data_IF_746667577380
#
_entry.id   IF_746667577380
#
_cell.length_a   1.000
_cell.length_b   1.000
_cell.length_c   1.000
_cell.angle_alpha   90.00
_cell.angle_beta   90.00
_cell.angle_gamma   90.00
#
_symmetry.space_group_name_H-M   'P 1'
#
loop_
_entity.id
_entity.type
_entity.pdbx_description
1 polymer ?
#
# COMPACT_ATOMS: atom_id res chain seq x y z
N UNK A 1 5.43 14.50 19.87
CA UNK A 1 4.41 14.15 18.26
C UNK A 1 3.45 13.81 18.65
N UNK A 2 2.55 14.29 17.75
CA UNK A 2 0.25 13.98 18.45
C UNK A 2 0.50 12.97 17.72
N UNK A 3 0.05 12.11 18.40
CA UNK A 3 -0.27 10.31 18.37
C UNK A 3 -2.40 10.64 17.14
N UNK A 4 -1.52 10.63 15.77
CA UNK A 4 -3.00 10.32 14.96
C UNK A 4 -3.84 8.57 15.23
N UNK A 5 -5.01 9.22 16.93
CA UNK A 5 -5.91 8.32 16.92
C UNK A 5 -7.07 8.14 16.03
N UNK A 6 -7.80 6.80 16.45
CA UNK A 6 -9.01 6.54 15.10
C UNK A 6 -8.87 6.30 13.71
N UNK A 7 -7.47 6.11 13.36
CA UNK A 7 -7.47 5.60 11.93
C UNK A 7 -7.18 4.65 11.36
N UNK A 8 -7.51 3.38 12.36
CA UNK A 8 -7.99 2.11 12.37
C UNK A 8 -8.90 1.70 11.33
N UNK A 9 -8.55 1.13 10.21
CA UNK A 9 -9.16 0.36 9.01
C UNK A 9 -9.27 1.66 8.25
N UNK A 10 -9.30 2.66 8.40
CA UNK A 10 -9.82 3.59 7.38
C UNK A 10 -8.60 3.30 6.14
N UNK A 11 -8.68 3.64 4.74
CA UNK A 11 -8.65 3.44 3.94
C UNK A 11 -7.46 4.59 3.21
N UNK A 12 -5.84 3.81 2.76
CA UNK A 12 -4.83 4.50 2.44
C UNK A 12 -4.97 4.17 1.25
N UNK A 13 -4.88 4.78 0.17
CA UNK A 13 -4.41 5.15 -0.98
C UNK A 13 -2.87 5.28 -1.55
N UNK A 14 -2.22 4.26 -1.84
CA UNK A 14 -0.58 3.91 -2.45
C UNK A 14 -0.71 4.01 -3.70
N UNK A 15 -0.20 4.89 -4.37
CA UNK A 15 -0.03 4.98 -6.05
C UNK A 15 1.40 4.68 -6.13
N UNK A 16 2.07 3.44 -6.72
CA UNK A 16 3.49 3.46 -7.02
C UNK A 16 3.65 4.00 -8.42
N UNK A 17 4.22 5.02 -8.61
CA UNK A 17 4.11 6.07 -9.70
C UNK A 17 5.29 5.53 -10.82
N UNK A 18 6.65 5.47 -10.50
CA UNK A 18 7.52 4.97 -11.05
C UNK A 18 8.88 4.60 -10.29
N UNK A 19 10.28 4.49 -10.69
CA UNK A 19 11.16 4.37 -10.54
C UNK A 19 12.57 5.30 -11.45
N UNK A 20 13.00 5.67 -10.51
CA UNK A 20 14.17 6.05 -11.10
C UNK A 20 15.89 5.80 -10.53
N UNK A 21 16.91 6.46 -11.62
CA UNK A 21 18.35 5.67 -11.08
C UNK A 21 18.18 4.31 -10.39
N UNK A 22 17.91 3.60 -10.97
CA UNK A 22 17.82 2.03 -10.48
C UNK A 22 19.49 1.59 -10.72
N UNK A 23 19.86 0.85 -9.33
CA UNK A 23 20.83 0.19 -9.40
C UNK A 23 20.64 -0.97 -10.78
N UNK A 24 21.51 -1.16 -11.63
CA UNK A 24 21.43 -2.11 -12.46
C UNK A 24 21.95 -3.40 -12.03
N UNK A 25 21.22 -4.68 -12.18
CA UNK A 25 21.28 -5.71 -11.82
C UNK A 25 21.81 -6.99 -12.91
N UNK A 26 21.40 -6.41 -14.14
CA UNK A 26 21.73 -7.19 -15.35
C UNK A 26 23.14 -6.79 -15.91
N UNK A 27 23.31 -7.49 -16.84
CA UNK A 27 25.05 -7.25 -17.32
C UNK A 27 24.71 -7.36 -18.98
N UNK A 28 23.83 -8.00 -19.38
CA UNK A 28 23.43 -8.24 -21.39
C UNK A 28 22.22 -7.37 -21.80
N UNK A 29 21.04 -7.79 -20.84
CA UNK A 29 19.84 -7.39 -21.12
C UNK A 29 19.50 -5.96 -20.34
N UNK A 30 18.31 -5.67 -20.61
CA UNK A 30 17.48 -4.59 -20.17
C UNK A 30 16.15 -5.21 -18.70
N UNK A 31 16.91 -4.65 -17.31
CA UNK A 31 15.84 -5.22 -16.30
C UNK A 31 14.71 -5.01 -16.41
N UNK A 32 13.82 -5.60 -16.05
CA UNK A 32 12.41 -5.72 -16.09
C UNK A 32 11.76 -5.77 -14.56
N UNK A 33 11.49 -4.30 -13.97
CA UNK A 33 11.57 -4.34 -12.76
C UNK A 33 10.16 -4.23 -12.32
N UNK A 34 10.03 -4.52 -10.81
CA UNK A 34 8.74 -4.55 -10.51
C UNK A 34 8.65 -3.67 -8.81
N UNK A 35 7.81 -3.43 -8.26
CA UNK A 35 7.66 -2.97 -6.78
C UNK A 35 6.72 -4.01 -5.98
N UNK A 36 7.15 -4.40 -5.14
CA UNK A 36 6.38 -4.88 -3.91
C UNK A 36 5.99 -3.60 -2.48
N UNK A 37 5.04 -3.42 -2.34
CA UNK A 37 4.44 -2.42 -1.00
C UNK A 37 4.17 -3.27 0.20
N UNK A 38 4.71 -2.89 1.04
CA UNK A 38 4.59 -3.84 2.37
C UNK A 38 3.39 -2.79 3.42
N UNK A 39 2.42 -2.83 3.89
CA UNK A 39 1.96 -2.38 5.01
C UNK A 39 1.50 -3.57 6.03
N UNK A 40 2.02 -3.20 7.21
CA UNK A 40 1.42 -4.51 8.26
C UNK A 40 1.96 -6.32 7.72
N UNK A 41 1.05 -6.79 7.35
CA UNK A 41 0.99 -8.24 7.44
C UNK A 41 0.33 -8.18 5.54
N UNK A 42 0.03 -7.06 5.14
CA UNK A 42 -0.43 -6.84 3.67
C UNK A 42 0.59 -6.78 2.90
N UNK A 43 0.54 -7.28 1.15
CA UNK A 43 1.57 -7.17 0.74
C UNK A 43 0.88 -6.84 -0.73
N UNK A 44 1.38 -5.94 -1.76
CA UNK A 44 0.77 -6.47 -3.29
C UNK A 44 1.56 -5.84 -3.92
N UNK A 45 1.64 -6.25 -4.93
CA UNK A 45 3.06 -6.35 -6.20
C UNK A 45 2.01 -5.49 -7.33
N UNK A 46 3.33 -4.38 -7.66
CA UNK A 46 3.07 -4.28 -8.94
C UNK A 46 3.13 -5.24 -10.29
N UNK A 47 2.38 -4.80 -11.54
CA UNK A 47 2.86 -5.77 -12.68
C UNK A 47 4.47 -5.09 -13.23
N UNK A 48 5.09 -6.22 -13.63
CA UNK A 48 6.36 -6.11 -13.82
C UNK A 48 6.72 -5.31 -14.91
N UNK A 49 7.50 -3.88 -15.08
CA UNK A 49 8.03 -3.31 -15.91
C UNK A 49 8.56 -4.18 -17.50
N UNK A 50 8.23 -4.75 -18.28
CA UNK A 50 9.26 -5.33 -19.27
C UNK A 50 9.79 -4.44 -20.05
N UNK A 51 11.40 -4.54 -20.11
CA UNK A 51 12.15 -3.65 -20.54
C UNK A 51 12.12 -2.76 -19.95
N UNK A 52 12.03 -2.23 -18.52
CA UNK A 52 11.71 -1.10 -17.89
C UNK A 52 12.93 -0.24 -17.79
N UNK A 53 14.50 -0.80 -17.30
CA UNK A 53 15.64 -0.15 -17.70
C UNK A 53 15.58 0.22 -16.20
N UNK A 54 16.22 1.50 -15.95
CA UNK A 54 16.71 2.05 -14.79
C UNK A 54 15.26 3.44 -14.23
N UNK A 55 14.43 3.27 -15.34
CA UNK A 55 13.68 4.22 -15.06
C UNK A 55 12.29 3.51 -15.32
N UNK A 56 11.97 2.53 -14.74
CA UNK A 56 10.42 2.07 -14.86
C UNK A 56 9.31 3.16 -14.30
N UNK A 57 8.05 2.93 -15.00
CA UNK A 57 6.88 3.90 -15.25
C UNK A 57 5.46 2.34 -14.77
N UNK A 58 5.15 2.71 -13.40
CA UNK A 58 3.75 1.54 -13.26
C UNK A 58 2.59 2.20 -13.34
N UNK A 59 2.16 3.26 -12.41
CA UNK A 59 1.17 4.15 -12.31
C UNK A 59 -0.18 2.98 -12.03
N UNK A 60 0.61 2.43 -11.05
CA UNK A 60 -0.58 1.44 -10.08
C UNK A 60 -0.73 1.87 -8.71
N UNK A 61 -2.00 1.42 -8.40
CA UNK A 61 -2.44 1.89 -7.13
C UNK A 61 -2.99 0.86 -6.33
N UNK A 62 -2.96 0.68 -5.00
CA UNK A 62 -3.30 0.23 -3.99
C UNK A 62 -4.22 0.67 -3.01
N UNK A 63 -5.14 -0.35 -2.42
CA UNK A 63 -5.51 0.38 -0.99
C UNK A 63 -5.13 -0.57 0.21
N UNK A 64 -4.84 0.16 1.20
CA UNK A 64 -4.86 -0.60 2.58
C UNK A 64 -5.06 0.16 3.63
N UNK A 65 -5.67 -1.28 4.27
CA UNK A 65 -6.70 -0.44 5.69
C UNK A 65 -5.30 0.00 6.63
N UNK A 66 -5.51 1.16 6.96
CA UNK A 66 -4.80 2.01 8.00
C UNK A 66 -4.82 1.23 9.69
N UNK A 67 -3.40 1.19 10.08
CA UNK A 67 -3.10 0.55 11.13
C UNK A 67 -2.65 1.32 12.52
N UNK A 68 -3.58 1.66 13.68
CA UNK A 68 -3.03 2.43 14.45
C UNK A 68 -1.72 2.01 15.01
N UNK A 69 -0.78 3.04 15.18
CA UNK A 69 0.68 2.99 15.81
C UNK A 69 1.37 2.63 14.69
N UNK A 70 0.86 1.91 13.11
CA UNK A 70 2.04 1.61 12.01
C UNK A 70 2.34 3.23 11.71
N UNK A 71 3.42 3.25 11.32
CA UNK A 71 3.82 4.87 10.94
C UNK A 71 4.79 5.06 9.36
N UNK A 72 4.96 3.39 8.77
CA UNK A 72 6.12 3.41 8.07
C UNK A 72 5.46 2.21 6.82
N UNK A 73 5.26 2.91 5.63
CA UNK A 73 5.12 1.58 4.85
C UNK A 73 6.37 0.94 3.92
N UNK A 74 6.70 -0.21 3.97
CA UNK A 74 7.99 -0.52 2.80
C UNK A 74 7.79 -0.95 1.71
N UNK A 75 8.82 -0.37 0.82
CA UNK A 75 9.10 -0.55 -0.56
C UNK A 75 9.80 -1.36 -0.73
N UNK A 76 9.48 -2.14 -1.93
CA UNK A 76 10.57 -3.53 -2.76
C UNK A 76 10.89 -3.30 -3.81
N UNK A 77 12.00 -3.54 -4.21
CA UNK A 77 11.56 -3.33 -5.94
C UNK A 77 13.24 -4.73 -6.56
N UNK A 78 12.48 -5.37 -7.20
CA UNK A 78 13.49 -6.62 -7.62
C UNK A 78 13.08 -6.59 -9.38
N UNK A 79 13.79 -7.06 -9.85
CA UNK A 79 14.10 -7.54 -10.74
C UNK A 79 13.72 -8.43 -11.64
N UNK A 80 12.58 -8.90 -12.86
CA UNK A 80 12.02 -10.05 -12.71
C UNK A 80 13.17 -11.15 -13.35
N UNK A 81 13.03 -12.05 -13.81
CA UNK A 81 13.94 -13.03 -14.64
C UNK A 81 13.29 -14.36 -14.65
N UNK A 82 13.16 -14.34 -16.23
CA UNK A 82 12.04 -15.26 -16.42
C UNK A 82 12.75 -17.25 -16.31
N UNK A 83 14.05 -16.95 -16.40
CA UNK A 83 15.06 -18.65 -16.39
C UNK A 83 15.39 -18.72 -14.64
N UNK A 84 15.76 -17.55 -14.16
CA UNK A 84 16.26 -17.40 -12.95
C UNK A 84 15.43 -17.07 -11.89
N UNK A 85 15.87 -16.96 -10.12
CA UNK A 85 15.21 -16.11 -9.75
C UNK A 85 15.37 -14.72 -9.56
N UNK A 86 14.04 -14.24 -9.33
CA UNK A 86 14.16 -12.37 -9.28
C UNK A 86 15.55 -11.83 -8.46
N UNK A 87 16.28 -10.87 -9.02
CA UNK A 87 16.88 -10.09 -8.24
C UNK A 87 16.31 -8.82 -7.31
N UNK A 88 17.05 -8.83 -6.37
CA UNK A 88 16.66 -7.76 -5.28
C UNK A 88 17.47 -6.37 -5.80
N UNK A 89 16.72 -5.54 -6.29
CA UNK A 89 17.42 -4.21 -6.62
C UNK A 89 17.62 -3.07 -5.12
N UNK A 90 16.82 -2.77 -4.62
CA UNK A 90 16.79 -2.38 -3.32
C UNK A 90 15.16 -2.03 -2.46
N UNK A 91 15.40 -1.73 -1.15
CA UNK A 91 14.34 -1.11 -0.76
C UNK A 91 13.96 0.24 0.05
N UNK A 92 12.79 0.81 0.71
CA UNK A 92 12.84 1.90 1.10
C UNK A 92 11.77 1.51 2.10
N UNK A 93 11.72 2.75 3.02
CA UNK A 93 10.78 3.08 4.32
C UNK A 93 10.05 4.83 3.71
N UNK A 94 8.95 4.28 3.79
CA UNK A 94 7.82 5.73 3.44
C UNK A 94 7.44 5.62 4.57
N UNK A 95 7.23 7.29 5.00
CA UNK A 95 7.12 7.84 6.58
C UNK A 95 5.55 8.43 5.80
N UNK A 96 4.36 7.50 6.77
CA UNK A 96 3.42 8.17 6.64
C UNK A 96 2.72 9.42 7.46
N UNK A 97 3.84 10.22 8.02
CA UNK A 97 3.28 11.50 9.04
C UNK A 97 3.10 12.25 8.06
N UNK A 98 3.50 12.35 6.66
CA UNK A 98 2.83 13.54 5.82
C UNK A 98 1.04 13.57 5.75
N UNK A 99 1.19 12.47 4.97
CA UNK A 99 -0.20 11.80 4.63
C UNK A 99 -1.12 11.75 5.56
N UNK A 100 -0.81 11.43 6.77
CA UNK A 100 -1.72 11.16 8.11
C UNK A 100 -2.00 12.69 8.31
N UNK A 101 -1.25 13.69 7.83
CA UNK A 101 -1.24 15.19 8.63
C UNK A 101 -2.12 15.71 7.81
N UNK A 102 -2.05 15.68 6.60
CA UNK A 102 -1.92 16.28 5.19
C UNK A 102 -3.07 16.02 4.06
N UNK A 103 -3.42 15.12 4.48
CA UNK A 103 -4.47 14.15 3.40
C UNK A 103 -3.34 13.43 2.26
N UNK A 104 -2.45 13.64 1.78
CA UNK A 104 -1.51 13.76 0.80
C UNK A 104 -0.09 13.60 0.86
N UNK A 105 0.37 13.06 0.15
CA UNK A 105 1.90 13.19 -0.12
C UNK A 105 2.43 12.26 -1.55
N UNK A 106 2.96 13.41 -2.33
CA UNK A 106 3.63 13.12 -3.47
C UNK A 106 5.29 12.93 -3.44
N UNK A 107 5.59 11.99 -3.32
CA UNK A 107 6.99 12.35 -3.12
C UNK A 107 8.03 11.12 -3.61
N UNK A 108 9.01 11.02 -3.73
CA UNK A 108 10.49 10.47 -4.54
C UNK A 108 11.13 9.88 -3.09
N UNK A 109 11.20 8.41 -2.66
CA UNK A 109 12.02 7.88 -1.40
C UNK A 109 13.13 7.10 -2.14
N UNK A 110 14.20 7.80 -1.38
CA UNK A 110 15.53 6.60 -1.60
C UNK A 110 15.42 5.25 -1.30
N UNK A 111 16.18 4.36 -2.30
CA UNK A 111 16.11 3.13 -2.18
C UNK A 111 17.48 2.83 -1.35
N UNK A 112 17.75 1.51 -1.09
CA UNK A 112 19.33 0.95 -0.54
C UNK A 112 18.82 -0.19 -0.85
N UNK A 113 20.22 -1.11 -1.49
CA UNK A 113 20.58 -2.06 -1.30
C UNK A 113 20.60 -3.55 -0.11
N UNK A 114 20.61 -4.49 -0.05
CA UNK A 114 20.91 -5.08 0.93
C UNK A 114 22.42 -4.73 2.08
N UNK A 115 23.02 -3.95 1.56
CA UNK A 115 24.33 -2.76 2.18
C UNK A 115 24.34 -1.91 2.67
N UNK A 116 22.53 -1.39 2.39
CA UNK A 116 22.64 0.05 2.75
C UNK A 116 23.41 0.76 1.39
N UNK A 117 23.62 0.67 0.17
CA UNK A 117 24.20 1.55 -0.65
C UNK A 117 22.97 2.10 -1.49
N UNK A 118 22.78 3.74 -2.08
CA UNK A 118 21.76 4.08 -2.60
C UNK A 118 21.73 2.88 -4.06
N UNK A 119 20.28 2.92 -4.31
CA UNK A 119 20.28 1.89 -5.10
C UNK A 119 18.71 2.30 -5.76
N UNK A 120 18.86 4.04 -5.80
CA UNK A 120 17.80 4.75 -6.97
C UNK A 120 16.65 5.33 -6.20
N UNK A 121 15.67 6.08 -6.27
CA UNK A 121 14.05 6.28 -5.84
C UNK A 121 13.06 6.00 -6.55
N UNK A 122 11.99 5.60 -5.24
CA UNK A 122 10.45 5.40 -5.88
C UNK A 122 9.41 6.50 -5.88
N UNK A 123 8.98 6.91 -6.75
CA UNK A 123 8.09 8.19 -6.82
C UNK A 123 6.89 7.34 -6.46
N UNK A 124 5.91 7.90 -5.34
CA UNK A 124 4.90 7.39 -4.93
C UNK A 124 4.15 8.22 -4.25
N UNK A 125 2.89 8.31 -4.63
CA UNK A 125 1.77 8.95 -4.23
C UNK A 125 0.64 8.66 -3.39
N UNK A 126 0.91 9.03 -2.36
CA UNK A 126 -0.27 8.77 -0.62
C UNK A 126 -1.13 9.56 -0.63
N UNK A 127 -2.63 9.17 -0.67
CA UNK A 127 -3.92 9.78 -0.22
C UNK A 127 -4.47 8.85 0.75
N UNK A 128 -4.32 10.53 1.71
CA UNK A 128 -5.91 9.49 3.07
C UNK A 128 -6.67 10.58 2.82
N UNK A 129 -8.14 10.14 2.99
CA UNK A 129 -9.42 11.00 2.98
C UNK A 129 -9.07 11.59 4.87
N UNK A 130 -8.65 12.49 5.18
CA UNK A 130 -8.43 13.12 6.21
C UNK A 130 -9.85 13.85 6.53
N UNK A 131 -11.34 12.80 7.30
CA UNK A 131 -12.47 13.20 7.59
C UNK A 131 -12.07 14.65 8.39
N UNK A 132 -12.73 15.52 7.65
CA UNK A 132 -13.18 16.79 8.37
C UNK A 132 -13.18 16.73 9.96
N UNK A 133 -12.29 16.73 10.78
CA UNK A 133 -12.83 17.32 12.24
C UNK A 133 -14.37 17.14 12.68
N UNK A 134 -14.53 15.69 12.92
CA UNK A 134 -15.89 15.80 14.43
C UNK A 134 -15.83 16.86 15.14
N UNK A 135 -15.05 17.68 14.98
CA UNK A 135 -15.37 19.39 15.64
C UNK A 135 -16.26 20.22 15.15
N UNK A 136 -17.22 19.90 14.24
CA UNK A 136 -18.25 20.64 13.73
C UNK A 136 -19.27 20.17 14.15
N UNK A 137 -18.96 19.52 15.49
CA UNK A 137 -20.48 19.48 16.29
C UNK A 137 -20.07 20.12 17.79
N UNK A 138 -19.35 21.02 17.99
CA UNK A 138 -19.44 21.66 19.21
C UNK A 138 -18.96 23.70 18.83
N UNK A 139 -19.39 23.86 17.25
CA UNK A 139 -19.19 25.28 16.74
C UNK A 139 -20.62 25.84 16.30
N UNK A 140 -21.83 25.52 16.96
CA UNK A 140 -22.86 26.02 16.41
C UNK A 140 -24.01 25.68 17.04
N UNK A 141 -24.68 25.62 18.49
CA UNK A 141 -25.37 25.85 19.30
C UNK A 141 -25.14 27.84 19.54
N UNK A 142 -25.49 28.80 18.60
CA UNK A 142 -26.12 29.81 18.57
C UNK A 142 -27.20 29.54 19.65
N UNK A 143 -27.40 30.10 20.93
CA UNK A 143 -28.64 30.24 21.61
C UNK A 143 -28.96 31.57 21.14
N UNK A 144 -30.19 31.33 20.38
CA UNK A 144 -31.14 32.49 19.71
C UNK A 144 -31.93 32.68 20.50
N UNK A 145 -31.57 33.73 22.23
CA UNK A 145 -32.25 34.13 22.48
C UNK A 145 -31.78 36.06 22.59
N UNK A 146 -32.16 36.89 22.54
CA UNK A 146 -31.93 38.08 22.52
C UNK A 146 -32.27 38.08 24.50
N UNK A 147 -31.33 39.45 24.31
CA UNK A 147 -31.00 39.82 26.12
C UNK A 147 -32.35 40.45 26.26
N UNK A 148 -33.21 39.81 27.04
CA UNK A 148 -34.37 40.83 27.61
C UNK A 148 -33.98 41.70 28.73
N UNK A 149 -33.89 43.36 28.37
CA UNK A 149 -33.57 44.31 28.93
C UNK A 149 -34.48 44.43 30.32
N UNK A 150 -33.71 44.06 31.39
CA UNK A 150 -34.99 44.62 32.24
C UNK A 150 -35.38 46.12 32.56
N UNK A 151 -36.51 46.85 31.90
CA UNK A 151 -36.89 47.69 32.61
C UNK A 151 -38.25 48.07 33.61
N UNK A 152 -38.31 48.56 34.68
CA UNK A 152 -39.11 49.10 35.68
C UNK A 152 -40.76 49.15 35.13
N UNK A 153 -41.13 48.04 36.29
CA UNK A 153 -43.28 48.29 36.06
C UNK A 153 -43.19 49.90 36.56
N UNK A 154 -44.72 49.99 35.81
CA UNK A 154 -45.84 50.60 36.48
C UNK A 154 -47.13 49.43 36.92
N UNK A 155 -47.68 49.84 37.65
CA UNK A 155 -49.17 49.03 38.32
C UNK A 155 -50.11 50.00 37.98
N UNK A 156 -51.21 48.66 37.66
CA UNK A 156 -52.65 49.11 37.67
C UNK A 156 -53.66 47.81 36.75
N UNK A 157 -54.88 47.90 36.92
CA UNK A 157 -55.05 46.46 38.66
C UNK A 157 -56.03 45.66 37.89
N UNK A 158 -56.34 44.36 38.66
CA UNK A 158 -57.02 43.37 39.29
C UNK A 158 -58.81 43.86 38.21
N UNK A 159 -58.90 42.95 37.18
CA UNK A 159 -60.29 41.70 37.62
C UNK A 159 -61.15 41.17 36.14
N UNK A 160 -60.28 39.94 35.90
CA UNK A 160 -61.42 38.94 35.48
C UNK A 160 -60.72 37.33 35.75
N UNK A 161 -61.62 37.02 36.70
CA UNK A 161 -61.42 35.19 36.81
C UNK A 161 -62.19 34.75 35.03
N UNK A 162 -60.79 34.31 35.00
CA UNK A 162 -61.31 32.87 34.32
C UNK A 162 -60.63 31.30 34.74
N UNK A 163 -61.41 30.97 35.09
CA UNK A 163 -60.91 28.94 35.71
C UNK A 163 -60.82 28.46 34.42
N UNK A 164 -59.45 28.20 34.28
CA UNK A 164 -59.01 26.79 33.24
C UNK A 164 -59.11 25.78 33.77
N UNK A 165 -59.52 25.05 33.44
CA UNK A 165 -59.62 23.28 33.85
C UNK A 165 -58.37 23.08 33.98
N UNK A 166 -58.10 21.56 34.75
CA UNK A 166 -56.64 21.63 35.16
C UNK A 166 -56.28 20.01 33.85
N UNK A 167 -55.02 19.79 33.69
CA UNK A 167 -54.82 19.24 32.47
C UNK A 167 -55.12 17.81 32.84
N UNK A 168 -55.35 17.03 32.56
CA UNK A 168 -55.61 15.59 33.14
C UNK A 168 -54.47 14.28 33.30
N UNK A 169 -54.25 14.13 34.58
CA UNK A 169 -53.23 13.14 34.84
C UNK A 169 -53.00 12.56 34.23
N UNK A 170 -51.58 12.32 33.42
CA UNK A 170 -51.16 11.56 32.68
C UNK A 170 -50.83 10.17 33.27
N UNK A 171 -51.27 9.14 33.69
CA UNK A 171 -51.53 7.48 33.84
C UNK A 171 -49.77 7.43 33.74
N UNK A 172 -49.43 6.98 34.87
CA UNK A 172 -47.70 6.03 35.02
C UNK A 172 -48.06 4.74 33.83
N UNK A 173 -47.19 4.80 33.02
CA UNK A 173 -46.76 4.20 31.94
C UNK A 173 -45.97 2.81 32.75
N UNK A 174 -46.30 1.77 32.76
CA UNK A 174 -45.66 0.50 33.26
C UNK A 174 -44.36 0.39 32.64
N UNK A 175 -43.19 -0.01 34.03
CA UNK A 175 -42.08 -0.01 32.87
C UNK A 175 -41.80 -1.53 31.95
N UNK A 176 -41.13 -1.08 30.72
CA UNK A 176 -41.51 -2.48 29.60
C UNK A 176 -40.67 -3.72 30.33
N UNK A 177 -41.14 -4.83 29.71
CA UNK A 177 -41.10 -6.57 30.61
C UNK A 177 -39.14 -6.67 30.42
N UNK A 178 -38.53 -7.02 31.51
CA UNK A 178 -37.54 -7.66 31.45
C UNK A 178 -37.02 -8.70 30.39
N UNK A 179 -35.80 -8.89 29.65
CA UNK A 179 -35.59 -10.11 29.06
C UNK A 179 -35.36 -11.14 29.67
N UNK A 180 -35.77 -12.10 29.10
CA UNK A 180 -35.65 -13.26 29.76
C UNK A 180 -34.47 -13.92 30.42
N UNK A 181 -34.44 -14.79 31.25
CA UNK A 181 -33.48 -15.27 32.63
C UNK A 181 -32.79 -16.35 31.52
N UNK A 182 -31.10 -16.52 31.14
CA UNK A 182 -30.38 -17.38 30.71
C UNK A 182 -31.03 -18.77 31.41
N UNK A 183 -30.77 -19.30 30.51
CA UNK A 183 -31.06 -21.50 31.09
C UNK A 183 -30.13 -21.45 31.71
N UNK A 184 -29.97 -22.17 32.57
CA UNK A 184 -28.75 -22.22 33.26
C UNK A 184 -28.08 -23.79 32.21
N UNK A 185 -26.74 -23.49 31.60
CA UNK A 185 -25.91 -24.34 30.69
C UNK A 185 -25.53 -25.30 32.03
N UNK A 186 -26.14 -26.66 31.93
CA UNK A 186 -24.90 -27.76 32.21
C UNK A 186 -23.94 -28.25 32.21
N UNK A 187 -23.16 -27.97 32.72
CA UNK A 187 -21.71 -28.61 32.77
C UNK A 187 -21.42 -30.00 32.33
N UNK A 188 -20.55 -29.68 31.67
CA UNK A 188 -19.75 -31.38 31.13
C UNK A 188 -18.38 -30.78 30.78
N UNK A 189 -17.42 -31.08 31.25
CA UNK A 189 -16.35 -30.58 31.09
C UNK A 189 -15.66 -31.05 29.75
N UNK A 190 -13.81 -30.91 29.45
CA UNK A 190 -13.44 -31.83 28.43
C UNK A 190 -13.48 -30.63 27.05
N UNK A 191 -13.17 -29.60 27.09
CA UNK A 191 -11.97 -29.33 25.65
C UNK A 191 -10.42 -29.74 25.99
N UNK A 192 -10.19 -30.64 25.25
CA UNK A 192 -8.66 -30.98 25.38
C UNK A 192 -8.40 -30.25 23.97
N UNK A 193 -7.44 -29.50 24.64
CA UNK A 193 -6.37 -28.73 23.51
C UNK A 193 -5.27 -29.83 23.26
N UNK A 194 -5.21 -29.69 21.49
CA UNK A 194 -4.17 -30.24 20.77
C UNK A 194 -2.99 -30.59 21.54
N UNK A 195 -2.25 -31.31 22.12
CA UNK A 195 -0.82 -31.28 22.57
C UNK A 195 -0.08 -30.06 21.54
N UNK A 196 0.92 -29.96 22.15
CA UNK A 196 2.39 -29.12 21.52
C UNK A 196 3.33 -30.01 20.58
N UNK A 197 3.89 -29.36 19.70
CA UNK A 197 4.81 -30.54 18.90
C UNK A 197 5.95 -30.75 19.51
N UNK A 198 6.46 -31.85 19.40
CA UNK A 198 7.57 -31.94 20.42
C UNK A 198 8.95 -30.84 19.83
N UNK A 199 9.71 -31.13 20.59
CA UNK A 199 11.27 -30.22 20.50
C UNK A 199 11.96 -30.98 19.38
N UNK A 200 13.08 -30.38 18.73
CA UNK A 200 13.36 -30.75 17.85
C UNK A 200 14.43 -31.93 18.16
N UNK A 201 14.50 -33.23 17.89
CA UNK A 201 15.41 -34.02 18.51
C UNK A 201 17.01 -33.63 18.29
N UNK A 202 17.41 -33.82 19.03
CA UNK A 202 19.34 -33.22 19.32
C UNK A 202 19.50 -34.32 17.82
N UNK A 203 20.70 -33.67 17.05
CA UNK A 203 21.76 -34.52 16.36
C UNK A 203 22.31 -35.64 16.76
N UNK A 204 22.28 -37.04 16.55
CA UNK A 204 23.01 -37.75 17.02
C UNK A 204 24.67 -37.41 16.35
N UNK A 205 25.64 -37.88 17.42
CA UNK A 205 26.41 -37.52 17.15
C UNK A 205 27.66 -38.39 16.14
N UNK A 206 28.04 -37.52 15.11
CA UNK A 206 28.91 -38.49 14.40
C UNK A 206 29.71 -39.45 14.12
N UNK A 207 29.65 -40.57 14.06
CA UNK A 207 29.91 -42.19 14.01
C UNK A 207 31.35 -41.22 12.82
N UNK A 208 32.24 -41.63 12.94
CA UNK A 208 33.56 -41.65 12.25
C UNK A 208 33.83 -43.04 11.88
N UNK A 209 33.10 -43.90 10.88
CA UNK A 209 33.65 -44.76 9.82
C UNK A 209 34.14 -44.75 8.42
N UNK A 210 35.53 -44.40 8.21
CA UNK A 210 36.07 -44.72 6.73
C UNK A 210 35.64 -46.09 6.44
N UNK A 211 35.33 -46.03 5.52
CA UNK A 211 35.46 -47.19 4.37
C UNK A 211 35.51 -46.71 2.61
N UNK A 212 35.80 -47.41 1.91
CA UNK A 212 36.00 -47.08 0.33
C UNK A 212 34.85 -46.90 -0.42
N UNK A 213 34.19 -45.74 -1.22
CA UNK A 213 33.41 -46.20 -1.96
C UNK A 213 34.00 -46.43 -3.41
N UNK A 214 33.79 -47.51 -3.79
CA UNK A 214 33.98 -47.97 -5.13
C UNK A 214 33.51 -46.92 -6.29
N UNK A 215 34.98 -46.43 -7.69
CA UNK A 215 34.66 -45.45 -8.70
C UNK A 215 32.95 -45.67 -9.46
N UNK A 216 32.03 -44.90 -9.64
CA UNK A 216 31.14 -44.75 -10.22
C UNK A 216 31.74 -44.56 -11.30
N UNK A 217 31.41 -45.51 -12.62
CA UNK A 217 31.52 -45.65 -13.95
C UNK A 217 30.40 -44.22 -14.42
N UNK A 218 30.70 -43.60 -15.37
CA UNK A 218 30.31 -42.68 -16.11
C UNK A 218 29.37 -43.77 -17.11
N UNK A 219 28.25 -43.09 -17.26
CA UNK A 219 27.61 -43.85 -18.49
C UNK A 219 28.26 -43.28 -20.16
N UNK A 220 27.99 -43.79 -21.18
CA UNK A 220 29.32 -43.11 -22.32
C UNK A 220 28.18 -42.04 -22.51
N UNK A 221 29.00 -40.90 -23.17
CA UNK A 221 28.53 -39.99 -23.60
C UNK A 221 27.87 -40.54 -25.02
N UNK A 222 26.46 -39.89 -25.28
CA UNK A 222 26.16 -40.30 -27.04
C UNK A 222 26.78 -39.29 -28.12
N UNK A 223 27.98 -40.13 -28.53
CA UNK A 223 28.88 -39.09 -29.81
C UNK A 223 27.80 -39.03 -30.86
N UNK A 224 27.27 -37.71 -31.08
CA UNK A 224 26.84 -37.52 -31.94
C UNK A 224 25.71 -36.53 -32.46
N UNK A 225 26.37 -34.90 -31.89
CA UNK A 225 25.43 -33.94 -32.36
C UNK A 225 25.24 -33.93 -34.14
N UNK A 226 23.98 -33.56 -34.76
CA UNK A 226 24.06 -33.43 -35.91
C UNK A 226 24.58 -32.15 -36.52
N UNK A 227 25.11 -31.65 -37.58
CA UNK A 227 26.16 -30.67 -37.95
C UNK A 227 24.99 -29.67 -38.16
N UNK A 228 25.15 -28.03 -37.86
CA UNK A 228 24.50 -27.10 -37.83
C UNK A 228 23.62 -27.26 -39.23
N UNK A 229 22.15 -26.61 -39.44
CA UNK A 229 21.83 -26.43 -40.74
C UNK A 229 22.93 -25.31 -41.93
N UNK A 230 22.91 -25.61 -43.14
CA UNK A 230 23.61 -24.85 -43.63
C UNK A 230 23.37 -23.44 -43.69
N UNK A 231 24.27 -22.16 -43.64
CA UNK A 231 23.34 -20.82 -43.36
C UNK A 231 22.67 -20.66 -44.49
N UNK A 232 21.15 -20.10 -44.30
CA UNK A 232 19.89 -19.84 -45.02
C UNK A 232 20.82 -18.77 -46.25
N UNK A 233 21.00 -18.64 -46.85
CA UNK A 233 21.18 -17.66 -48.12
C UNK A 233 20.17 -16.67 -48.28
N UNK A 234 20.20 -15.64 -47.05
CA UNK A 234 18.72 -14.73 -47.64
C UNK A 234 19.36 -14.23 -48.89
N UNK A 235 17.80 -13.94 -49.47
CA UNK A 235 18.15 -13.49 -51.28
C UNK A 235 18.85 -12.03 -51.38
N UNK A 236 19.49 -11.60 -51.90
CA UNK A 236 19.90 -10.03 -52.12
C UNK A 236 18.86 -9.57 -51.79
N UNK A 237 18.84 -8.43 -50.88
CA UNK A 237 18.05 -7.10 -50.47
C UNK A 237 18.20 -6.68 -52.31
N UNK A 238 16.79 -6.81 -52.41
CA UNK A 238 16.33 -5.88 -53.72
C UNK A 238 16.19 -4.29 -53.69
N UNK A 239 16.96 -3.57 -53.96
CA UNK A 239 17.50 -2.40 -54.20
C UNK A 239 16.10 -1.48 -54.26
N UNK A 240 15.37 -1.33 -53.32
CA UNK A 240 14.26 -0.09 -53.84
C UNK A 240 14.76 0.98 -53.50
N UNK A 241 14.96 1.98 -54.79
CA UNK A 241 15.57 3.20 -54.36
C UNK A 241 14.52 3.50 -53.46
N UNK A 242 15.37 4.71 -52.52
CA UNK A 242 14.68 5.47 -51.21
C UNK A 242 14.40 6.75 -52.11
N UNK A 243 13.01 7.09 -52.26
CA UNK A 243 12.88 8.29 -52.17
C UNK A 243 13.35 9.71 -51.37
N UNK A 244 14.27 10.85 -52.85
CA UNK A 244 14.58 12.01 -52.50
C UNK A 244 14.13 12.44 -51.40
N UNK A 245 15.10 13.00 -50.12
CA UNK A 245 14.52 13.87 -48.91
C UNK A 245 13.57 15.04 -49.82
N UNK A 246 12.47 15.49 -49.42
CA UNK A 246 11.41 16.42 -48.99
C UNK A 246 12.61 17.75 -48.77
N UNK A 247 13.34 18.32 -49.74
CA UNK A 247 13.15 19.75 -49.93
C UNK A 247 12.97 20.66 -48.21
N UNK A 248 13.87 21.30 -47.37
CA UNK A 248 13.59 22.23 -46.85
C UNK A 248 13.00 23.47 -47.44
N UNK A 249 11.96 24.21 -47.50
CA UNK A 249 11.91 25.67 -47.60
C UNK A 249 12.65 26.54 -46.86
N UNK A 250 13.54 27.10 -47.18
CA UNK A 250 14.74 28.34 -46.25
C UNK A 250 13.57 29.08 -45.10
N UNK A 251 12.93 29.09 -44.20
CA UNK A 251 12.47 29.65 -43.52
C UNK A 251 13.42 31.45 -42.81
N UNK A 252 13.05 31.99 -43.08
CA UNK A 252 13.53 33.22 -42.53
C UNK A 252 13.58 33.13 -40.71
N UNK A 253 14.68 33.38 -40.85
CA UNK A 253 14.57 33.24 -38.85
C UNK A 253 14.97 34.92 -38.43
N UNK A 254 13.79 35.91 -37.88
CA UNK A 254 13.99 37.20 -37.38
C UNK A 254 15.19 37.27 -36.14
N UNK A 255 15.83 38.43 -35.77
CA UNK A 255 17.03 38.09 -34.86
C UNK A 255 16.15 38.17 -33.23
N UNK A 256 16.99 37.87 -32.26
CA UNK A 256 16.50 38.01 -31.00
C UNK A 256 16.67 39.34 -30.83
N UNK A 257 15.61 39.95 -29.51
CA UNK A 257 15.88 40.83 -29.33
C UNK A 257 17.15 41.41 -28.77
N UNK A 258 17.90 42.74 -28.10
CA UNK A 258 18.51 42.58 -26.88
C UNK A 258 17.81 43.23 -25.69
#
# INVERSE_FOLDING_TARGET
MSSITGIQGQPLEVTVVSCSKLKDTEWISRQDPYVCVEYGSTKFRTRTCTDGGKNPVFQEKFIFPLIEGLRELNVLVWNSNTLTFDDFIGSGKIQLHKVLSQGFDDSAWPLQTKTGRYAGEVKVILHYAIANQRHKLVSGHAPSAPPYVATATPPVPSSYSTSYPPPPSATSYPPPPSPPSATPYHTTGSYSYPPPPPPPTAYPPYSSHSSPYPPSSYPPQPSSYPPPPPPSSYPPASAYPYPPPAGYPSGIYPPPPY
#
